data_IF_939359574715
#
_entry.id   IF_939359574715
#
_cell.length_a   1.000
_cell.length_b   1.000
_cell.length_c   1.000
_cell.angle_alpha   90.00
_cell.angle_beta   90.00
_cell.angle_gamma   90.00
#
_symmetry.space_group_name_H-M   'P 1'
#
loop_
_entity.id
_entity.type
_entity.pdbx_description
1 polymer ?
#
# COMPACT_ATOMS: atom_id res chain seq x y z
N UNK A 1 -75.09 2.40 -46.26
CA UNK A 1 -73.68 1.91 -46.67
C UNK A 1 -72.73 1.58 -45.61
N UNK A 2 -73.62 0.84 -44.74
CA UNK A 2 -73.09 -1.07 -44.92
C UNK A 2 -71.99 -1.21 -44.76
N UNK A 3 -70.70 -1.91 -43.28
CA UNK A 3 -71.66 -2.94 -42.82
C UNK A 3 -71.17 -3.07 -41.22
N UNK A 4 -71.73 -3.89 -40.47
CA UNK A 4 -71.86 -4.15 -39.27
C UNK A 4 -71.49 -5.84 -38.90
N UNK A 5 -70.45 -5.96 -37.97
CA UNK A 5 -70.33 -7.59 -37.36
C UNK A 5 -69.06 -8.04 -36.56
N UNK A 6 -69.40 -8.22 -35.25
CA UNK A 6 -68.83 -9.45 -34.07
C UNK A 6 -67.09 -9.06 -34.21
N UNK A 7 -66.74 -8.99 -32.52
CA UNK A 7 -67.15 -10.79 -31.54
C UNK A 7 -66.30 -10.46 -30.31
N UNK A 8 -67.18 -10.71 -29.43
CA UNK A 8 -66.87 -10.49 -27.65
C UNK A 8 -66.16 -11.77 -28.17
N UNK A 9 -65.07 -12.04 -27.15
CA UNK A 9 -64.60 -13.01 -26.48
C UNK A 9 -63.45 -12.63 -25.39
N UNK A 10 -63.58 -13.44 -24.08
CA UNK A 10 -63.35 -13.20 -22.42
C UNK A 10 -62.28 -13.96 -22.22
N UNK A 11 -61.37 -13.53 -21.78
CA UNK A 11 -60.26 -14.28 -20.93
C UNK A 11 -59.55 -13.83 -20.33
N UNK A 12 -60.04 -13.80 -18.98
CA UNK A 12 -59.86 -14.70 -17.79
C UNK A 12 -58.52 -15.14 -17.60
N UNK A 13 -58.26 -14.12 -16.08
CA UNK A 13 -56.78 -13.95 -15.34
C UNK A 13 -56.29 -15.62 -15.10
N UNK A 14 -55.22 -15.89 -15.35
CA UNK A 14 -54.69 -16.89 -14.49
C UNK A 14 -53.37 -16.86 -13.86
N UNK A 15 -53.96 -16.96 -12.71
CA UNK A 15 -52.45 -16.59 -11.28
C UNK A 15 -51.67 -18.03 -11.27
N UNK A 16 -50.40 -17.94 -11.82
CA UNK A 16 -49.57 -19.01 -12.02
C UNK A 16 -48.98 -19.36 -10.96
N UNK A 17 -49.01 -20.89 -10.28
CA UNK A 17 -48.41 -21.17 -9.42
C UNK A 17 -47.38 -21.32 -8.89
N UNK A 18 -46.86 -21.03 -8.02
CA UNK A 18 -44.75 -21.43 -7.94
C UNK A 18 -44.88 -22.92 -7.69
N UNK A 19 -44.75 -23.84 -8.60
CA UNK A 19 -44.25 -24.94 -8.18
C UNK A 19 -42.61 -24.92 -7.65
N UNK A 20 -42.76 -24.91 -6.55
CA UNK A 20 -41.23 -24.92 -5.93
C UNK A 20 -40.15 -26.52 -6.54
N UNK A 21 -39.19 -26.78 -7.10
CA UNK A 21 -38.26 -27.40 -6.76
C UNK A 21 -37.85 -28.02 -5.99
N UNK A 22 -38.01 -29.35 -6.04
CA UNK A 22 -37.89 -30.26 -5.23
C UNK A 22 -36.31 -31.02 -5.01
N UNK A 23 -35.90 -31.12 -3.94
CA UNK A 23 -34.64 -32.06 -4.07
C UNK A 23 -34.17 -33.23 -4.63
N UNK A 24 -33.89 -33.51 -5.57
CA UNK A 24 -33.11 -35.01 -5.63
C UNK A 24 -32.04 -35.35 -5.61
N UNK A 25 -31.92 -35.70 -4.51
CA UNK A 25 -30.44 -36.31 -4.23
C UNK A 25 -30.08 -37.16 -5.32
N UNK A 26 -28.76 -37.31 -6.47
CA UNK A 26 -28.50 -38.32 -6.28
C UNK A 26 -26.67 -37.94 -7.18
N UNK A 27 -26.10 -39.18 -6.33
CA UNK A 27 -24.66 -38.95 -6.44
C UNK A 27 -24.68 -39.76 -8.11
N UNK A 28 -23.68 -39.34 -9.39
CA UNK A 28 -23.39 -39.63 -10.47
C UNK A 28 -22.18 -38.88 -10.86
N UNK A 29 -21.24 -39.75 -11.18
CA UNK A 29 -20.02 -39.80 -11.77
C UNK A 29 -20.88 -39.36 -13.44
N UNK A 30 -20.05 -38.16 -13.95
CA UNK A 30 -20.36 -38.28 -15.40
C UNK A 30 -18.88 -38.22 -16.09
N UNK A 31 -18.52 -39.48 -16.28
CA UNK A 31 -17.26 -40.36 -17.39
C UNK A 31 -18.03 -40.29 -18.84
N UNK A 32 -17.55 -39.04 -18.95
CA UNK A 32 -18.32 -38.91 -20.65
C UNK A 32 -18.35 -39.96 -21.89
N UNK A 33 -19.61 -40.30 -22.28
CA UNK A 33 -19.46 -41.09 -23.51
C UNK A 33 -19.92 -40.03 -24.52
N UNK A 34 -19.09 -39.54 -25.77
CA UNK A 34 -19.98 -38.54 -26.82
C UNK A 34 -21.16 -39.23 -27.25
N UNK A 35 -22.19 -38.89 -27.59
CA UNK A 35 -23.38 -38.95 -28.23
C UNK A 35 -24.59 -38.60 -27.58
N UNK A 36 -24.87 -37.99 -26.21
CA UNK A 36 -26.29 -37.56 -26.19
C UNK A 36 -26.37 -36.22 -26.37
N UNK A 37 -27.54 -36.09 -26.87
CA UNK A 37 -28.19 -34.52 -27.77
C UNK A 37 -29.67 -34.92 -26.80
N UNK A 38 -29.80 -35.11 -25.66
CA UNK A 38 -30.93 -34.79 -24.47
C UNK A 38 -30.09 -33.29 -24.31
N UNK A 39 -30.51 -32.04 -24.34
CA UNK A 39 -30.86 -31.20 -23.42
C UNK A 39 -29.10 -30.15 -23.73
N UNK A 40 -28.87 -29.18 -24.10
CA UNK A 40 -28.46 -27.98 -23.92
C UNK A 40 -27.71 -28.07 -22.91
N UNK A 41 -26.50 -27.92 -22.98
CA UNK A 41 -25.09 -28.40 -22.26
C UNK A 41 -25.39 -26.85 -21.08
N UNK A 42 -26.43 -27.27 -19.91
CA UNK A 42 -27.29 -26.80 -18.78
C UNK A 42 -25.91 -26.16 -17.77
N UNK A 43 -26.21 -24.70 -18.55
CA UNK A 43 -25.30 -23.36 -17.97
C UNK A 43 -23.81 -23.20 -18.71
N UNK A 44 -23.73 -23.03 -19.83
CA UNK A 44 -22.21 -22.47 -20.07
C UNK A 44 -22.25 -21.15 -20.63
N UNK A 45 -21.55 -20.13 -20.24
CA UNK A 45 -21.22 -19.01 -20.33
C UNK A 45 -20.11 -18.57 -21.74
N UNK A 46 -20.43 -17.74 -22.55
CA UNK A 46 -19.12 -17.69 -23.76
C UNK A 46 -18.90 -16.29 -23.60
N UNK A 47 -18.07 -16.09 -23.06
CA UNK A 47 -17.11 -14.60 -22.79
C UNK A 47 -16.82 -13.92 -24.56
N UNK A 48 -16.70 -12.67 -24.28
CA UNK A 48 -16.23 -11.79 -25.00
C UNK A 48 -14.73 -12.15 -25.72
N UNK A 49 -14.27 -12.86 -25.02
CA UNK A 49 -12.74 -13.60 -25.36
C UNK A 49 -13.05 -14.57 -26.39
N UNK A 50 -13.99 -15.57 -26.29
CA UNK A 50 -14.38 -16.79 -27.04
C UNK A 50 -13.82 -17.92 -25.96
N UNK A 51 -13.41 -17.66 -24.29
CA UNK A 51 -13.97 -18.79 -23.58
C UNK A 51 -14.71 -19.45 -23.34
N UNK A 52 -15.54 -20.44 -22.96
CA UNK A 52 -16.59 -20.90 -22.21
C UNK A 52 -16.41 -21.16 -21.07
N UNK A 53 -17.10 -20.67 -20.39
CA UNK A 53 -17.56 -20.95 -18.88
C UNK A 53 -17.84 -22.43 -18.33
N UNK A 54 -17.94 -22.76 -17.83
CA UNK A 54 -19.22 -23.97 -16.85
C UNK A 54 -19.82 -23.07 -15.65
N UNK A 55 -20.97 -22.75 -15.78
CA UNK A 55 -21.56 -22.71 -14.67
C UNK A 55 -21.98 -23.79 -14.20
N UNK A 56 -22.22 -24.52 -14.15
CA UNK A 56 -22.55 -25.47 -13.34
C UNK A 56 -22.04 -26.32 -12.50
N UNK A 57 -20.47 -25.82 -11.99
CA UNK A 57 -19.84 -25.75 -11.14
C UNK A 57 -19.30 -24.78 -9.96
N UNK A 58 -20.16 -23.41 -10.37
CA UNK A 58 -20.14 -22.05 -9.41
C UNK A 58 -21.19 -22.32 -8.65
N UNK A 59 -21.66 -21.71 -7.31
CA UNK A 59 -22.74 -21.18 -6.25
C UNK A 59 -23.67 -20.65 -7.45
N UNK A 60 -24.99 -21.26 -7.35
CA UNK A 60 -26.58 -20.43 -7.55
C UNK A 60 -26.30 -19.54 -7.84
N UNK A 61 -26.10 -18.87 -9.04
CA UNK A 61 -26.25 -17.42 -9.01
C UNK A 61 -24.70 -16.15 -9.77
N UNK A 62 -24.10 -17.23 -9.47
CA UNK A 62 -22.39 -15.93 -9.70
C UNK A 62 -22.61 -16.19 -11.51
N UNK A 63 -22.05 -14.52 -11.73
CA UNK A 63 -21.73 -14.12 -13.00
C UNK A 63 -20.75 -13.72 -12.76
N UNK A 64 -19.80 -14.35 -13.40
CA UNK A 64 -18.26 -14.19 -13.91
C UNK A 64 -17.44 -13.01 -14.12
N UNK A 65 -17.13 -12.29 -13.18
CA UNK A 65 -16.12 -10.82 -13.05
C UNK A 65 -14.83 -10.79 -12.35
N UNK A 66 -13.98 -9.77 -12.69
CA UNK A 66 -12.83 -9.46 -11.88
C UNK A 66 -12.66 -9.98 -10.33
N UNK A 67 -12.14 -11.13 -10.01
CA UNK A 67 -11.99 -11.77 -8.90
C UNK A 67 -11.20 -10.33 -7.65
N UNK A 68 -12.08 -9.80 -6.37
CA UNK A 68 -11.91 -9.34 -5.50
C UNK A 68 -11.65 -10.26 -4.82
N UNK A 69 -10.21 -10.35 -4.08
CA UNK A 69 -9.85 -11.43 -3.26
C UNK A 69 -10.01 -10.94 -1.81
N UNK A 70 -10.72 -11.89 -1.06
CA UNK A 70 -11.23 -11.41 0.11
C UNK A 70 -12.62 -11.05 0.74
N UNK A 71 -13.11 -10.96 -0.68
CA UNK A 71 -14.56 -10.18 -0.08
C UNK A 71 -15.63 -11.14 0.45
N UNK A 72 -14.90 -12.67 0.48
CA UNK A 72 -16.25 -13.91 0.69
C UNK A 72 -17.40 -14.33 -0.61
N UNK A 73 -17.01 -13.31 -1.55
CA UNK A 73 -17.48 -13.41 -3.01
C UNK A 73 -16.76 -14.41 -3.96
N UNK A 74 -17.16 -15.82 -4.45
CA UNK A 74 -16.61 -16.12 -5.79
C UNK A 74 -17.17 -15.24 -6.82
N UNK A 75 -16.36 -14.63 -7.47
CA UNK A 75 -16.60 -13.55 -8.14
C UNK A 75 -16.23 -14.56 -10.02
N UNK A 76 -15.00 -15.07 -10.24
CA UNK A 76 -14.55 -15.90 -10.99
C UNK A 76 -15.43 -17.26 -11.14
N UNK A 77 -15.61 -17.58 -10.37
CA UNK A 77 -17.09 -18.65 -10.46
C UNK A 77 -16.15 -20.21 -10.17
N UNK A 78 -14.81 -19.82 -9.84
CA UNK A 78 -14.28 -21.25 -10.05
C UNK A 78 -13.87 -22.12 -8.99
N UNK A 79 -15.72 -21.83 -7.94
CA UNK A 79 -15.75 -22.72 -6.53
C UNK A 79 -14.33 -22.71 -5.21
N UNK A 80 -13.97 -21.32 -5.36
CA UNK A 80 -13.23 -21.24 -4.37
C UNK A 80 -13.43 -19.19 -4.17
N UNK A 81 -13.11 -19.24 -2.71
CA UNK A 81 -12.73 -17.63 -2.75
C UNK A 81 -10.84 -17.78 -3.27
N UNK A 82 -10.53 -16.78 -4.26
CA UNK A 82 -9.08 -17.21 -4.28
C UNK A 82 -8.36 -16.25 -2.90
N UNK A 83 -7.34 -16.76 -2.77
CA UNK A 83 -6.73 -16.06 -1.28
C UNK A 83 -5.81 -14.77 -2.55
N UNK A 84 -5.20 -14.06 -1.66
CA UNK A 84 -5.15 -12.68 -2.06
C UNK A 84 -3.62 -13.01 -2.52
N UNK A 85 -3.39 -14.25 -2.97
CA UNK A 85 -2.22 -14.76 -3.34
C UNK A 85 -0.92 -14.31 -2.43
N UNK A 86 -0.19 -15.77 -2.82
CA UNK A 86 0.71 -15.15 -2.55
C UNK A 86 1.83 -15.65 -3.51
N UNK A 87 2.42 -14.91 -4.45
CA UNK A 87 2.47 -14.94 -5.62
C UNK A 87 4.06 -15.78 -6.00
N UNK A 88 4.60 -14.71 -5.11
CA UNK A 88 6.19 -14.69 -4.68
C UNK A 88 6.74 -15.57 -3.80
N UNK A 89 5.84 -15.98 -2.86
CA UNK A 89 6.03 -17.39 -2.02
C UNK A 89 6.68 -16.87 -0.84
N UNK A 90 6.24 -15.90 -0.49
CA UNK A 90 7.23 -14.87 1.06
C UNK A 90 6.43 -15.29 2.34
N UNK A 91 5.04 -16.13 1.92
CA UNK A 91 4.11 -16.37 3.41
C UNK A 91 3.51 -15.02 3.69
N UNK A 92 3.46 -14.51 3.20
CA UNK A 92 2.26 -13.01 3.39
C UNK A 92 1.47 -13.29 2.19
N UNK A 93 -0.12 -12.29 2.27
CA UNK A 93 -0.86 -12.47 1.08
C UNK A 93 -0.71 -11.07 0.49
N UNK A 94 -0.74 -10.83 -0.77
CA UNK A 94 -1.15 -9.51 -1.01
C UNK A 94 -2.17 -8.71 -0.17
N UNK A 95 -2.24 -7.47 -0.62
CA UNK A 95 -3.31 -6.71 0.08
C UNK A 95 -4.94 -6.66 -0.10
N UNK A 96 -5.94 -7.00 0.35
CA UNK A 96 -7.20 -7.02 0.18
C UNK A 96 -7.98 -5.09 -0.10
N UNK A 97 -8.86 -5.17 -0.74
CA UNK A 97 -9.67 -3.66 -0.55
C UNK A 97 -9.90 -3.22 0.42
N UNK A 98 -9.11 -2.47 1.28
CA UNK A 98 -9.26 -1.58 2.15
C UNK A 98 -7.98 -2.58 3.38
N UNK A 99 -7.74 -2.92 3.04
CA UNK A 99 -6.44 -3.10 4.10
C UNK A 99 -5.18 -2.52 3.36
N UNK A 100 -4.32 -2.27 3.79
CA UNK A 100 -3.14 -1.30 3.79
C UNK A 100 -2.21 -2.06 4.85
N UNK A 101 -0.96 -2.00 4.27
CA UNK A 101 0.53 -2.43 4.62
C UNK A 101 0.55 -1.60 6.35
N UNK A 102 1.22 -2.01 7.26
CA UNK A 102 2.13 -3.46 7.43
C UNK A 102 0.95 -5.07 7.29
N UNK A 103 -0.34 -4.54 7.54
CA UNK A 103 -1.19 -5.69 7.98
C UNK A 103 -1.52 -6.78 6.63
N UNK A 104 -0.94 -6.93 4.88
CA UNK A 104 -1.03 -7.22 3.93
C UNK A 104 0.45 -6.99 3.66
N UNK A 105 0.85 -7.75 2.52
CA UNK A 105 2.23 -7.75 1.38
C UNK A 105 1.64 -6.68 0.74
N UNK A 106 3.05 -5.28 0.56
CA UNK A 106 2.46 -4.13 -0.63
C UNK A 106 3.05 -4.67 -1.74
N UNK A 107 3.61 -5.74 -1.99
CA UNK A 107 4.66 -6.23 -3.58
C UNK A 107 4.16 -7.94 -3.68
N UNK A 108 3.13 -8.28 -3.75
CA UNK A 108 3.28 -9.72 -3.96
C UNK A 108 3.56 -10.03 -5.23
N UNK A 109 4.69 -9.53 -6.19
CA UNK A 109 5.67 -9.67 -6.98
C UNK A 109 7.23 -10.23 -6.28
N UNK A 110 7.31 -9.62 -5.43
CA UNK A 110 9.30 -9.96 -4.74
C UNK A 110 9.13 -10.23 -3.33
N UNK A 111 9.66 -11.81 -3.49
CA UNK A 111 9.60 -12.28 -1.95
C UNK A 111 10.44 -11.67 -1.27
N UNK A 112 11.18 -10.28 -1.67
CA UNK A 112 12.24 -9.95 -0.24
C UNK A 112 10.88 -8.79 -0.21
N UNK A 113 9.86 -8.08 -0.35
CA UNK A 113 9.33 -7.58 -0.15
C UNK A 113 7.97 -7.82 1.13
N UNK A 114 7.56 -8.06 2.10
CA UNK A 114 7.39 -7.76 2.94
C UNK A 114 7.03 -7.41 3.99
N UNK A 115 5.75 -7.39 5.18
CA UNK A 115 5.74 -7.06 6.09
C UNK A 115 6.36 -7.53 7.13
N UNK A 116 7.73 -6.67 8.05
CA UNK A 116 8.50 -7.10 8.36
C UNK A 116 9.97 -7.48 7.80
N UNK A 117 10.03 -7.39 6.64
CA UNK A 117 11.37 -7.56 6.19
C UNK A 117 12.59 -6.56 6.01
N UNK A 118 13.88 -7.11 6.18
CA UNK A 118 15.08 -6.13 6.52
C UNK A 118 14.69 -5.58 5.21
N UNK A 119 15.17 -4.01 5.86
CA UNK A 119 14.99 -2.88 4.58
C UNK A 119 16.45 -3.18 4.23
N UNK A 120 16.42 -2.90 2.93
CA UNK A 120 17.76 -2.49 2.24
C UNK A 120 17.83 -1.13 1.27
N UNK A 121 19.23 -0.62 1.06
CA UNK A 121 19.13 0.85 0.36
C UNK A 121 18.47 0.45 -1.18
N UNK A 122 17.41 0.09 -1.80
CA UNK A 122 16.66 -0.11 -2.60
C UNK A 122 15.77 0.76 -3.12
N UNK A 123 15.78 1.96 -2.22
CA UNK A 123 14.47 2.94 -2.95
C UNK A 123 13.12 2.06 -2.59
N UNK A 124 13.05 0.78 -2.24
CA UNK A 124 11.07 0.16 -2.10
C UNK A 124 11.52 0.04 -0.43
N UNK A 125 10.34 0.45 0.14
CA UNK A 125 9.74 -0.21 1.28
C UNK A 125 9.62 -1.81 1.18
N UNK A 126 10.73 -2.23 1.28
CA UNK A 126 10.66 -3.44 1.58
C UNK A 126 9.99 -4.11 3.07
N UNK A 127 9.76 -3.76 4.28
CA UNK A 127 9.28 -4.43 5.44
C UNK A 127 7.57 -3.69 5.13
N UNK A 128 7.01 -3.17 4.16
CA UNK A 128 6.11 -2.68 4.29
C UNK A 128 5.27 -1.98 5.23
N UNK A 129 5.84 -1.07 6.02
CA UNK A 129 5.73 -0.32 6.97
C UNK A 129 5.65 1.04 6.62
N UNK A 130 5.55 1.69 5.21
CA UNK A 130 5.21 2.67 4.16
C UNK A 130 6.26 3.89 4.68
N UNK A 131 7.60 3.20 5.39
CA UNK A 131 8.51 3.94 5.17
C UNK A 131 9.72 2.99 3.88
N UNK A 132 10.50 4.22 3.29
CA UNK A 132 11.63 3.25 2.52
C UNK A 132 12.97 4.04 3.01
N UNK A 133 13.61 2.68 2.70
CA UNK A 133 14.76 2.78 2.95
C UNK A 133 15.37 3.31 4.45
N UNK A 134 14.44 2.82 5.53
CA UNK A 134 14.69 3.56 6.91
C UNK A 134 15.83 2.98 7.49
N UNK A 135 16.75 2.27 7.11
CA UNK A 135 17.79 2.06 7.63
C UNK A 135 19.17 3.12 7.60
N UNK A 136 20.13 3.42 9.24
CA UNK A 136 20.96 4.25 8.65
C UNK A 136 21.79 4.83 8.03
N UNK A 137 22.02 3.25 7.18
CA UNK A 137 23.05 3.34 6.52
C UNK A 137 22.98 3.34 5.03
N UNK A 138 21.17 3.75 4.81
CA UNK A 138 21.16 4.02 3.42
C UNK A 138 20.74 5.60 3.35
N UNK A 139 20.39 6.00 4.65
CA UNK A 139 20.83 7.74 5.03
C UNK A 139 21.63 8.49 5.84
N UNK A 140 22.93 8.26 5.30
CA UNK A 140 24.25 9.49 6.17
C UNK A 140 23.91 10.66 6.15
N UNK A 141 23.53 11.05 5.69
CA UNK A 141 22.92 12.59 5.39
C UNK A 141 21.55 13.01 6.38
N UNK A 142 20.60 11.99 6.70
CA UNK A 142 19.81 11.86 7.79
C UNK A 142 20.66 11.45 9.07
N UNK A 143 21.08 12.64 10.01
CA UNK A 143 22.02 12.15 11.16
C UNK A 143 20.90 11.47 12.18
N UNK A 144 20.51 10.19 12.61
CA UNK A 144 20.27 9.10 13.29
C UNK A 144 19.25 9.87 13.93
N UNK A 145 17.68 9.24 13.79
CA UNK A 145 16.97 9.19 15.10
C UNK A 145 15.97 7.89 13.99
N UNK A 146 16.08 6.63 14.30
CA UNK A 146 15.17 5.60 13.54
C UNK A 146 13.73 5.47 14.31
N UNK A 147 13.37 6.45 14.83
CA UNK A 147 11.88 7.12 15.35
C UNK A 147 11.20 8.06 15.16
N UNK A 148 11.63 8.87 13.92
CA UNK A 148 10.86 9.84 13.40
C UNK A 148 10.61 9.79 11.72
N UNK A 149 9.89 10.09 11.37
CA UNK A 149 9.77 9.63 10.03
C UNK A 149 10.57 10.75 8.73
N UNK A 150 11.62 10.22 8.50
CA UNK A 150 12.00 10.52 7.34
C UNK A 150 11.74 9.96 6.16
N UNK A 151 11.11 10.25 5.65
CA UNK A 151 11.06 9.73 4.10
C UNK A 151 12.07 10.18 2.94
N UNK A 152 12.92 8.71 2.88
CA UNK A 152 14.21 9.02 2.18
C UNK A 152 13.83 8.76 0.20
N UNK A 153 13.46 9.46 -0.16
CA UNK A 153 13.46 9.56 -1.32
C UNK A 153 14.28 8.92 -2.09
N UNK A 154 13.84 8.17 -3.63
CA UNK A 154 14.57 7.37 -4.55
C UNK A 154 15.54 8.23 -5.13
N UNK A 155 15.59 9.40 -4.97
CA UNK A 155 16.67 10.16 -5.30
C UNK A 155 17.78 10.10 -3.97
N UNK A 156 17.54 9.48 -2.92
CA UNK A 156 18.88 9.77 -1.53
C UNK A 156 17.89 11.23 -1.02
N UNK A 157 17.41 12.18 -1.06
CA UNK A 157 17.17 13.21 -0.28
C UNK A 157 16.65 12.87 1.16
N UNK A 158 16.68 13.59 2.30
CA UNK A 158 16.09 13.22 3.28
C UNK A 158 14.77 14.48 3.47
N UNK A 159 13.70 13.45 3.53
CA UNK A 159 12.40 14.78 3.42
C UNK A 159 12.33 14.69 4.99
N UNK A 160 12.37 15.55 5.72
CA UNK A 160 12.18 16.27 6.62
C UNK A 160 10.81 16.91 7.33
N UNK A 161 9.70 15.14 7.66
CA UNK A 161 8.91 15.82 8.32
C UNK A 161 8.63 16.34 10.05
N UNK A 162 8.83 17.65 9.48
CA UNK A 162 8.37 18.53 10.44
C UNK A 162 6.78 18.67 10.93
N UNK A 163 6.23 18.08 12.39
CA UNK A 163 4.79 18.15 11.76
C UNK A 163 4.37 19.81 11.64
N UNK A 164 3.68 19.51 10.27
CA UNK A 164 3.26 20.93 9.26
C UNK A 164 3.81 21.54 8.50
N UNK A 165 5.32 20.47 8.29
CA UNK A 165 6.05 20.88 6.71
C UNK A 165 5.90 19.92 5.38
N UNK A 166 4.47 19.60 5.08
CA UNK A 166 4.80 18.54 4.28
C UNK A 166 5.95 18.37 3.05
N UNK A 167 6.26 17.38 3.00
CA UNK A 167 7.19 16.71 1.90
C UNK A 167 8.09 17.38 1.39
N UNK A 168 8.58 18.63 1.71
CA UNK A 168 9.34 19.62 0.96
C UNK A 168 10.64 19.69 2.17
N UNK A 169 11.94 18.95 0.75
CA UNK A 169 13.56 18.89 1.76
C UNK A 169 13.76 20.41 2.09
N UNK A 170 14.81 20.61 2.99
CA UNK A 170 15.14 21.44 3.27
C UNK A 170 15.89 22.63 2.62
N UNK A 171 15.57 23.87 2.90
CA UNK A 171 15.96 25.02 1.67
C UNK A 171 17.35 24.44 1.43
N UNK A 172 18.19 24.64 0.22
CA UNK A 172 19.97 25.00 0.11
C UNK A 172 20.50 25.45 0.98
N UNK A 173 21.57 25.02 1.73
CA UNK A 173 22.28 24.89 2.93
C UNK A 173 21.70 24.26 4.72
N UNK A 174 20.88 24.18 4.60
CA UNK A 174 19.70 23.67 5.83
C UNK A 174 20.18 22.22 5.65
N UNK A 175 19.79 21.11 7.06
CA UNK A 175 20.08 20.13 6.81
C UNK A 175 18.80 19.55 7.74
N UNK A 176 18.73 18.70 8.02
CA UNK A 176 17.47 18.09 8.72
C UNK A 176 18.07 17.42 10.40
N UNK A 177 17.25 17.99 11.09
CA UNK A 177 17.41 17.98 12.65
C UNK A 177 16.03 17.62 13.39
N UNK A 178 16.58 16.97 14.21
CA UNK A 178 15.13 16.73 15.25
C UNK A 178 14.23 17.60 15.74
N UNK A 179 14.52 18.77 15.20
CA UNK A 179 13.71 20.14 15.88
C UNK A 179 13.51 20.66 14.27
N UNK A 180 13.30 20.10 13.14
CA UNK A 180 13.09 20.65 11.65
C UNK A 180 14.11 20.49 11.13
N UNK A 181 14.09 21.70 9.77
CA UNK A 181 15.31 22.14 9.07
C UNK A 181 15.61 23.19 9.92
N UNK A 182 17.17 23.00 9.63
CA UNK A 182 18.06 24.27 10.84
C UNK A 182 19.58 24.86 9.81
N UNK A 183 19.72 25.36 9.87
CA UNK A 183 21.24 25.73 8.69
C UNK A 183 22.48 25.91 9.99
N UNK A 184 23.28 24.60 9.69
CA UNK A 184 24.26 23.87 10.34
C UNK A 184 25.50 25.45 10.24
N UNK A 185 25.27 26.57 9.70
CA UNK A 185 26.30 27.35 9.34
C UNK A 185 26.12 28.45 10.72
N UNK A 186 25.18 28.56 11.02
CA UNK A 186 24.95 29.83 12.02
C UNK A 186 23.90 29.40 13.03
N UNK A 187 23.41 28.57 13.30
CA UNK A 187 22.49 27.85 13.95
C UNK A 187 23.72 27.08 15.45
N UNK A 188 23.30 27.91 16.49
CA UNK A 188 24.33 27.54 17.90
C UNK A 188 23.74 25.93 18.35
N UNK A 189 22.81 25.41 18.06
CA UNK A 189 22.30 24.21 18.80
C UNK A 189 22.53 23.07 17.87
N UNK A 190 23.06 23.39 16.52
CA UNK A 190 22.97 22.45 15.14
C UNK A 190 24.59 23.28 14.17
N UNK A 191 25.42 23.35 15.36
CA UNK A 191 26.54 24.06 14.50
C UNK A 191 27.66 22.88 14.01
N UNK A 192 27.41 22.96 12.37
CA UNK A 192 28.31 22.10 11.78
C UNK A 192 27.42 20.71 11.46
N UNK A 193 27.16 20.48 12.73
CA UNK A 193 26.08 18.60 12.80
C UNK A 193 24.80 19.00 13.47
N UNK A 194 24.05 18.14 13.20
CA UNK A 194 22.53 17.82 14.22
C UNK A 194 22.88 17.58 15.74
N UNK A 195 22.36 18.44 16.34
CA UNK A 195 22.17 18.79 17.54
C UNK A 195 23.80 18.88 18.20
N UNK A 196 24.84 19.25 17.64
CA UNK A 196 26.26 19.94 18.18
C UNK A 196 25.38 20.96 18.47
N UNK A 197 25.26 21.28 19.96
CA UNK A 197 24.90 22.28 20.20
C UNK A 197 26.23 23.24 20.89
N UNK A 198 27.09 24.21 20.63
CA UNK A 198 28.29 24.87 20.83
C UNK A 198 28.51 25.02 22.48
N UNK A 199 29.16 24.82 23.33
CA UNK A 199 29.51 24.64 24.22
C UNK A 199 29.83 25.80 25.40
N UNK A 200 29.81 26.25 26.48
CA UNK A 200 30.52 27.44 26.90
C UNK A 200 31.69 28.30 26.27
N UNK A 201 32.47 27.12 25.69
CA UNK A 201 33.81 27.70 25.20
C UNK A 201 33.64 28.78 23.84
N UNK A 202 32.24 28.85 23.28
CA UNK A 202 31.91 29.84 22.22
C UNK A 202 30.61 30.30 22.61
N UNK A 203 30.50 31.54 22.04
CA UNK A 203 28.99 32.53 22.03
C UNK A 203 28.51 32.47 20.82
N UNK A 204 28.90 31.73 19.64
CA UNK A 204 28.70 31.78 17.93
C UNK A 204 28.44 30.64 17.16
N UNK A 205 27.55 30.50 16.01
CA UNK A 205 28.28 29.25 15.23
C UNK A 205 28.21 30.12 13.95
N UNK A 206 29.75 30.21 13.05
CA UNK A 206 29.82 30.53 12.20
C UNK A 206 30.38 29.89 10.82
N UNK A 207 29.79 29.25 9.81
CA UNK A 207 30.82 28.71 9.13
C UNK A 207 30.55 27.04 9.73
N UNK A 208 29.65 26.47 10.06
CA UNK A 208 29.35 25.31 11.11
C UNK A 208 30.58 25.03 11.53
N UNK A 209 31.23 25.80 12.61
CA UNK A 209 32.42 26.02 13.49
C UNK A 209 31.76 27.09 14.79
N UNK A 210 31.78 26.07 15.81
CA UNK A 210 31.85 26.95 17.30
C UNK A 210 32.99 28.23 17.79
N UNK A 211 32.61 29.45 17.73
CA UNK A 211 33.36 30.74 17.59
C UNK A 211 33.06 31.27 19.11
N UNK A 212 33.54 31.88 19.49
CA UNK A 212 34.21 32.95 20.86
C UNK A 212 34.38 34.56 19.64
N UNK A 213 33.16 35.14 19.45
CA UNK A 213 33.29 36.00 18.71
C UNK A 213 34.05 36.03 17.28
N UNK A 214 34.99 36.61 17.00
CA UNK A 214 35.47 36.33 15.81
C UNK A 214 36.87 35.38 16.10
N UNK A 215 36.98 34.70 17.17
CA UNK A 215 37.81 34.04 17.42
C UNK A 215 38.07 32.34 17.53
N UNK A 216 38.77 31.39 17.29
CA UNK A 216 38.43 30.03 17.66
C UNK A 216 37.44 29.98 19.27
N UNK A 217 36.71 28.49 19.15
CA UNK A 217 36.89 28.58 20.15
C UNK A 217 37.53 28.19 21.57
N UNK A 218 37.23 28.86 22.81
CA UNK A 218 38.18 28.33 23.77
C UNK A 218 38.80 27.43 24.67
N UNK A 219 39.80 27.10 25.00
CA UNK A 219 40.20 26.21 25.35
C UNK A 219 39.13 25.39 26.95
N UNK A 220 39.61 24.44 27.42
CA UNK A 220 39.22 23.49 28.23
C UNK A 220 38.95 24.64 29.94
N UNK A 221 39.89 25.34 30.05
CA UNK A 221 40.73 26.20 30.84
C UNK A 221 39.35 27.63 31.44
N UNK A 222 39.42 28.01 30.14
CA UNK A 222 38.49 29.80 29.66
C UNK A 222 37.13 29.45 29.32
N UNK A 223 36.24 30.17 29.51
CA UNK A 223 35.19 30.27 28.80
C UNK A 223 34.76 31.59 28.11
N UNK A 224 34.06 31.65 26.97
CA UNK A 224 33.81 32.22 26.16
C UNK A 224 32.23 33.53 26.96
N UNK A 225 32.88 34.47 27.22
CA UNK A 225 32.21 35.34 27.62
C UNK A 225 32.30 36.81 26.80
N UNK A 226 31.18 37.15 25.98
CA UNK A 226 31.03 38.56 24.80
C UNK A 226 32.01 37.94 23.85
N UNK A 227 32.48 37.54 23.70
CA UNK A 227 33.57 37.33 22.74
C UNK A 227 35.04 37.51 23.06
N UNK A 228 35.07 36.69 24.20
CA UNK A 228 36.50 36.71 24.98
C UNK A 228 36.48 35.69 25.66
N UNK A 229 37.71 35.19 25.13
CA UNK A 229 37.59 33.73 26.50
C UNK A 229 38.53 34.53 28.08
N UNK A 230 37.98 34.10 28.96
CA UNK A 230 37.95 34.60 30.03
C UNK A 230 38.29 33.44 31.41
#
# INVERSE_FOLDING_TARGET
MNNTFFSMVLALLFVSPLTGCGDDGGGGTDTGVAGDTSTPMDSTVVLPDGRVVDTSVGVDGCVPSFEICGDGIDQNCDGREDSCGNTDMDSFEACRPGEAPPACDCNDREATVYPGAPETCNGVDDDCDGRVDEIASCCPACEGMAERADTCTPAGACVCAAEGAGDAACAAGQVCCASGCTDPQSDFNNCGLCQAQCTDQADSCIGGVCRCGTNPACDFINMCVSGACT
#
